data_IF_047607385298
#
_entry.id   IF_047607385298
#
_cell.length_a   1.000
_cell.length_b   1.000
_cell.length_c   1.000
_cell.angle_alpha   90.00
_cell.angle_beta   90.00
_cell.angle_gamma   90.00
#
_symmetry.space_group_name_H-M   'P 1'
#
loop_
_entity.id
_entity.type
_entity.pdbx_description
1 polymer ?
#
# COMPACT_ATOMS: atom_id res chain seq x y z
N UNK A 1 -27.17 10.94 -1.51
CA UNK A 1 -27.50 10.75 -0.37
C UNK A 1 -26.42 9.76 -0.28
N UNK A 2 -25.94 9.43 0.81
CA UNK A 2 -25.02 8.13 1.82
C UNK A 2 -26.49 6.72 1.52
N UNK A 3 -26.08 6.05 0.82
CA UNK A 3 -26.40 5.11 1.06
C UNK A 3 -25.88 3.88 1.26
N UNK A 4 -25.87 2.67 2.69
CA UNK A 4 -25.40 1.14 2.66
C UNK A 4 -25.56 0.46 1.33
N UNK A 5 -26.68 0.55 0.79
CA UNK A 5 -26.84 -0.47 -0.33
C UNK A 5 -26.42 -0.34 -1.54
N UNK A 6 -25.04 0.45 -1.75
CA UNK A 6 -24.19 1.02 -2.71
C UNK A 6 -22.75 0.05 -2.40
N UNK A 7 -22.92 -0.61 -1.17
CA UNK A 7 -21.45 -1.73 -0.77
C UNK A 7 -21.86 -2.91 -1.44
N UNK A 8 -20.99 -3.28 -1.81
CA UNK A 8 -20.89 -4.43 -2.48
C UNK A 8 -19.69 -4.96 -1.45
N UNK A 9 -20.86 -6.24 -0.56
CA UNK A 9 -20.19 -6.94 0.70
C UNK A 9 -19.08 -8.22 -0.20
N UNK A 10 -17.57 -8.36 0.28
CA UNK A 10 -17.06 -9.31 -0.40
C UNK A 10 -17.47 -10.81 -0.13
N UNK A 11 -17.12 -11.15 -0.86
CA UNK A 11 -17.42 -12.98 -1.09
C UNK A 11 -16.57 -14.00 -0.06
N UNK A 12 -16.96 -13.73 1.07
CA UNK A 12 -15.41 -14.65 1.86
C UNK A 12 -15.53 -15.84 1.57
N UNK A 13 -16.93 -16.55 1.03
CA UNK A 13 -16.61 -17.98 1.21
C UNK A 13 -15.55 -18.69 -0.06
N UNK A 14 -14.89 -17.75 -0.83
CA UNK A 14 -14.02 -17.89 -1.69
C UNK A 14 -12.57 -18.51 -0.83
N UNK A 15 -12.82 -18.01 0.52
CA UNK A 15 -11.45 -18.04 0.82
C UNK A 15 -11.67 -18.98 1.87
N UNK A 16 -12.70 -19.29 2.16
CA UNK A 16 -13.00 -20.71 2.95
C UNK A 16 -12.62 -21.54 2.22
N UNK A 17 -12.09 -22.82 2.64
CA UNK A 17 -11.54 -23.89 1.93
C UNK A 17 -10.82 -23.80 1.17
N UNK A 18 -9.95 -22.91 0.85
CA UNK A 18 -8.72 -23.13 -0.19
C UNK A 18 -8.07 -23.88 0.15
N UNK A 19 -7.72 -25.29 -0.52
CA UNK A 19 -7.12 -26.53 -1.11
C UNK A 19 -5.86 -26.19 -1.64
N UNK A 20 -5.70 -24.71 -2.13
CA UNK A 20 -4.04 -24.72 -2.44
C UNK A 20 -3.45 -23.86 -1.44
N UNK A 21 -2.30 -23.93 -1.24
CA UNK A 21 -0.99 -22.78 -0.43
C UNK A 21 -0.44 -22.71 -1.39
N UNK A 22 0.96 -21.44 -1.12
CA UNK A 22 2.18 -21.38 -1.90
C UNK A 22 2.91 -21.02 -0.69
N UNK A 23 4.17 -21.63 -1.06
CA UNK A 23 5.47 -21.32 0.55
C UNK A 23 5.55 -19.65 0.14
N UNK A 24 5.13 -19.21 -0.53
CA UNK A 24 5.11 -17.11 -0.61
C UNK A 24 3.82 -17.27 0.54
N UNK A 25 2.79 -17.60 -0.01
CA UNK A 25 1.37 -17.48 0.86
C UNK A 25 1.48 -17.65 1.91
N UNK A 26 2.08 -18.64 2.84
CA UNK A 26 1.82 -19.41 3.83
C UNK A 26 3.18 -18.41 4.76
N UNK A 27 4.55 -17.76 4.42
CA UNK A 27 5.56 -17.22 4.70
C UNK A 27 5.20 -15.97 5.21
N UNK A 28 4.46 -15.17 4.12
CA UNK A 28 3.40 -13.84 4.36
C UNK A 28 2.39 -13.98 5.26
N UNK A 29 2.09 -15.12 5.50
CA UNK A 29 0.56 -15.30 6.35
C UNK A 29 1.25 -15.16 8.33
N UNK A 30 2.52 -16.18 8.06
CA UNK A 30 3.39 -16.23 9.22
C UNK A 30 3.90 -14.51 9.85
N UNK A 31 4.51 -13.70 8.83
CA UNK A 31 4.78 -12.60 8.96
C UNK A 31 3.79 -11.70 9.27
N UNK A 32 2.67 -11.51 8.74
CA UNK A 32 1.71 -11.25 9.41
C UNK A 32 0.76 -11.39 10.50
N UNK A 33 0.99 -12.92 10.89
CA UNK A 33 0.47 -13.04 12.27
C UNK A 33 1.15 -12.59 13.48
N UNK A 34 2.92 -12.36 13.16
CA UNK A 34 3.46 -12.05 13.83
C UNK A 34 3.62 -10.72 14.41
N UNK A 35 2.80 -9.66 13.02
CA UNK A 35 2.65 -8.56 13.27
C UNK A 35 1.27 -7.91 13.89
N UNK A 36 0.77 -8.98 13.89
CA UNK A 36 -0.72 -8.87 14.61
C UNK A 36 -0.60 -8.89 15.89
N UNK A 37 0.06 -10.33 16.46
CA UNK A 37 0.64 -10.24 17.95
C UNK A 37 1.75 -9.22 18.58
N UNK A 38 2.25 -8.35 17.40
CA UNK A 38 2.76 -7.04 18.01
C UNK A 38 1.55 -5.80 18.39
N UNK A 39 0.61 -5.62 17.38
CA UNK A 39 -0.62 -5.17 16.84
C UNK A 39 -1.11 -5.16 18.37
N UNK A 40 -1.41 -6.58 18.99
CA UNK A 40 -2.31 -6.41 19.99
C UNK A 40 -1.68 -6.69 20.99
N UNK A 41 -0.49 -6.59 21.83
CA UNK A 41 -0.07 -6.86 22.47
C UNK A 41 0.99 -5.01 23.07
N UNK A 42 2.31 -5.15 22.71
CA UNK A 42 2.77 -4.33 22.96
C UNK A 42 2.94 -2.90 22.17
N UNK A 43 2.40 -3.14 21.32
CA UNK A 43 1.66 -1.97 20.13
C UNK A 43 0.58 -0.92 21.08
N UNK A 44 -0.45 -2.18 21.61
CA UNK A 44 -1.73 -1.69 21.54
C UNK A 44 -1.70 -0.53 23.51
N UNK A 45 -0.51 -1.23 24.03
CA UNK A 45 -0.42 -0.94 25.43
C UNK A 45 0.69 0.10 25.31
N UNK A 46 1.88 0.33 24.42
CA UNK A 46 2.38 1.48 24.43
C UNK A 46 1.29 2.78 24.36
N UNK A 47 0.23 2.67 22.84
CA UNK A 47 -0.71 3.48 22.36
C UNK A 47 -1.74 4.10 23.53
N UNK A 48 -1.67 3.39 24.81
CA UNK A 48 -2.72 3.84 25.83
C UNK A 48 -3.90 3.06 25.81
N UNK A 49 -3.99 2.24 25.09
CA UNK A 49 -5.38 1.97 24.92
C UNK A 49 -5.74 1.17 25.95
N UNK A 50 -5.20 -0.07 26.36
CA UNK A 50 -5.80 -0.52 27.06
C UNK A 50 -7.15 -0.64 28.21
N UNK A 51 -6.64 0.72 28.90
CA UNK A 51 -7.69 1.19 29.69
C UNK A 51 -9.13 1.73 29.04
N UNK A 52 -9.13 1.71 27.93
CA UNK A 52 -10.66 2.18 27.18
C UNK A 52 -11.56 1.15 27.16
N UNK A 53 -12.90 0.87 27.54
CA UNK A 53 -13.74 0.05 27.19
C UNK A 53 -13.90 -0.27 25.76
N UNK A 54 -14.06 -1.65 25.12
CA UNK A 54 -14.27 -1.72 23.93
C UNK A 54 -15.52 -1.23 23.30
N UNK A 55 -16.45 -0.42 23.46
CA UNK A 55 -17.77 0.03 23.41
C UNK A 55 -17.40 1.44 23.14
N UNK A 56 -16.24 1.95 23.86
CA UNK A 56 -15.55 3.38 23.39
C UNK A 56 -14.99 3.71 22.46
N UNK A 57 -15.00 4.90 21.89
CA UNK A 57 -13.77 5.47 21.25
C UNK A 57 -12.42 5.75 21.58
N UNK A 58 -11.42 5.10 20.86
CA UNK A 58 -9.89 5.04 21.25
C UNK A 58 -9.35 7.29 21.13
N UNK A 59 -8.61 7.58 22.36
CA UNK A 59 -8.33 8.59 21.85
C UNK A 59 -6.95 8.28 21.01
N UNK A 60 -6.97 8.81 19.94
CA UNK A 60 -5.74 8.84 18.64
C UNK A 60 -4.62 9.67 19.28
N UNK A 61 -4.38 10.56 20.15
CA UNK A 61 -3.59 11.83 20.59
C UNK A 61 -3.36 12.94 19.21
N UNK A 62 -4.23 12.51 18.24
CA UNK A 62 -3.63 13.87 17.28
C UNK A 62 -4.61 13.58 16.06
N UNK A 63 -4.17 14.17 15.14
CA UNK A 63 -5.08 14.21 13.63
C UNK A 63 -3.57 14.09 12.36
N UNK A 64 -2.62 14.25 13.41
CA UNK A 64 -1.38 14.22 11.92
C UNK A 64 -0.76 12.70 11.48
N UNK A 65 0.02 12.46 10.89
CA UNK A 65 0.49 11.28 10.17
C UNK A 65 0.41 10.07 11.07
N UNK A 66 1.64 10.07 12.19
CA UNK A 66 1.91 9.28 13.76
C UNK A 66 0.84 8.92 14.65
N UNK A 67 -0.26 9.67 14.65
CA UNK A 67 -1.29 9.38 15.06
C UNK A 67 -2.38 8.63 14.63
N UNK A 68 -2.48 8.51 13.30
CA UNK A 68 -3.56 8.31 12.34
C UNK A 68 -3.13 7.43 11.53
N UNK A 69 -2.17 7.18 10.94
CA UNK A 69 -1.39 6.24 9.61
C UNK A 69 -1.50 4.76 10.30
N UNK A 70 -0.75 4.51 11.79
CA UNK A 70 -0.45 3.75 11.99
C UNK A 70 -1.60 2.84 12.73
N UNK A 71 -2.86 3.67 13.45
CA UNK A 71 -3.82 3.17 13.64
C UNK A 71 -4.67 2.61 12.68
N UNK A 72 -4.43 3.20 11.39
CA UNK A 72 -5.20 2.83 10.40
C UNK A 72 -4.46 1.44 9.66
N UNK A 73 -2.99 1.53 9.60
CA UNK A 73 -2.06 -0.05 9.03
C UNK A 73 -2.94 -0.70 9.72
N UNK A 74 -2.65 -0.86 11.28
CA UNK A 74 -2.87 -2.05 12.60
C UNK A 74 -4.11 -2.17 12.15
N UNK A 75 -5.74 -1.81 11.88
CA UNK A 75 -7.08 -1.90 11.38
C UNK A 75 -6.68 -2.32 10.15
N UNK A 76 -6.22 -2.42 9.37
CA UNK A 76 -6.55 -2.87 8.07
C UNK A 76 -5.67 -4.37 8.16
N UNK A 77 -4.78 -4.87 8.83
CA UNK A 77 -3.85 -5.67 8.88
C UNK A 77 -4.84 -6.54 9.83
N UNK A 78 -5.27 -6.20 10.69
CA UNK A 78 -6.00 -7.52 11.66
C UNK A 78 -7.46 -7.59 10.95
N UNK A 79 -7.95 -6.32 10.60
CA UNK A 79 -9.04 -7.06 9.46
C UNK A 79 -8.81 -8.00 8.83
N UNK A 80 -7.54 -8.03 7.87
CA UNK A 80 -7.50 -8.78 6.70
C UNK A 80 -7.28 -10.35 7.41
N UNK A 81 -6.74 -10.71 8.68
CA UNK A 81 -6.22 -11.43 9.01
C UNK A 81 -7.42 -12.34 10.18
N UNK A 82 -8.45 -11.68 10.47
CA UNK A 82 -9.56 -12.40 11.10
C UNK A 82 -10.54 -13.18 9.96
N UNK A 83 -10.63 -11.94 8.77
CA UNK A 83 -11.63 -12.11 8.01
C UNK A 83 -10.90 -13.45 6.59
N UNK A 84 -9.95 -13.48 6.40
CA UNK A 84 -9.14 -14.27 5.24
C UNK A 84 -8.83 -15.84 6.42
N UNK A 85 -9.33 -15.76 7.72
CA UNK A 85 -9.18 -17.00 8.53
C UNK A 85 -7.88 -17.39 8.59
N UNK A 86 -6.82 -16.33 8.56
CA UNK A 86 -5.34 -16.76 9.00
C UNK A 86 -4.94 -16.43 10.53
N UNK A 87 -5.92 -15.32 11.30
CA UNK A 87 -6.01 -15.15 12.41
C UNK A 87 -5.60 -16.53 13.54
N UNK A 88 -4.94 -16.87 14.48
CA UNK A 88 -4.61 -17.59 15.42
C UNK A 88 -4.29 -17.40 16.84
N UNK A 89 -5.40 -17.50 17.53
CA UNK A 89 -5.31 -17.00 19.07
C UNK A 89 -3.94 -17.52 19.35
N UNK A 90 -3.58 -18.78 19.32
CA UNK A 90 -2.32 -19.94 20.30
C UNK A 90 -1.06 -18.64 19.53
N UNK A 91 -0.72 -17.89 18.55
CA UNK A 91 0.03 -16.96 18.18
C UNK A 91 0.34 -16.25 18.41
N UNK A 92 -0.95 -15.19 18.85
CA UNK A 92 -1.08 -13.62 19.27
C UNK A 92 -1.46 -13.92 20.34
N UNK A 93 -1.55 -14.59 21.19
CA UNK A 93 -1.87 -14.34 22.71
C UNK A 93 -3.44 -13.71 23.13
N UNK A 94 -3.78 -13.68 22.21
CA UNK A 94 -5.02 -12.76 22.44
C UNK A 94 -6.44 -13.62 21.81
N UNK A 95 -7.80 -14.37 22.76
CA UNK A 95 -8.73 -14.53 21.64
C UNK A 95 -9.35 -13.62 20.60
N UNK A 96 -10.31 -14.40 19.58
CA UNK A 96 -10.54 -14.35 18.00
C UNK A 96 -11.65 -13.16 18.45
N UNK A 97 -12.19 -13.22 19.22
CA UNK A 97 -13.41 -12.66 20.02
C UNK A 97 -13.02 -11.13 20.14
N UNK A 98 -11.79 -10.90 21.15
CA UNK A 98 -11.24 -9.78 21.54
C UNK A 98 -10.73 -9.28 21.08
N UNK A 99 -9.82 -9.53 20.04
CA UNK A 99 -9.03 -9.18 18.31
C UNK A 99 -9.93 -8.56 17.36
N UNK A 100 -11.33 -9.44 17.25
CA UNK A 100 -12.42 -8.54 16.47
C UNK A 100 -12.89 -7.67 16.93
N UNK A 101 -13.46 -7.32 18.27
CA UNK A 101 -13.59 -6.53 19.15
C UNK A 101 -13.03 -4.81 19.23
N UNK A 102 -11.14 -5.02 19.42
CA UNK A 102 -10.17 -4.36 19.27
C UNK A 102 -10.37 -3.59 17.62
N UNK A 103 -10.29 -5.03 16.47
CA UNK A 103 -10.21 -4.19 15.18
C UNK A 103 -11.60 -3.00 15.24
N UNK A 104 -12.64 -3.54 15.45
CA UNK A 104 -14.03 -2.79 15.38
C UNK A 104 -13.75 -1.63 16.06
N UNK A 105 -12.72 -1.68 17.25
CA UNK A 105 -12.81 -0.56 18.14
C UNK A 105 -11.96 0.36 17.47
N UNK A 106 -10.88 0.11 16.46
CA UNK A 106 -9.66 0.63 15.44
C UNK A 106 -10.48 1.49 14.71
N UNK A 107 -11.32 0.63 13.86
CA UNK A 107 -12.27 1.21 12.50
C UNK A 107 -13.00 2.11 13.31
N UNK A 108 -14.25 2.22 13.80
CA UNK A 108 -15.12 2.82 14.65
C UNK A 108 -14.59 4.38 15.19
N UNK A 109 -13.07 4.21 15.68
CA UNK A 109 -12.40 5.34 16.39
C UNK A 109 -11.70 6.13 15.14
N UNK A 110 -11.36 6.01 14.04
CA UNK A 110 -10.69 5.97 13.22
C UNK A 110 -11.80 7.01 12.28
N UNK A 111 -12.80 6.37 11.51
CA UNK A 111 -14.00 7.30 10.79
C UNK A 111 -14.96 8.30 11.95
N UNK A 112 -14.59 8.22 13.13
CA UNK A 112 -16.03 8.81 13.85
C UNK A 112 -14.95 9.94 13.90
N UNK A 113 -13.63 9.86 14.17
CA UNK A 113 -12.83 11.45 14.49
C UNK A 113 -12.57 11.98 12.80
N UNK A 114 -12.84 11.41 12.12
CA UNK A 114 -12.58 12.12 10.65
C UNK A 114 -13.42 13.33 10.38
N UNK A 115 -12.84 14.66 10.33
CA UNK A 115 -13.33 15.72 9.38
C UNK A 115 -14.88 15.85 9.01
N UNK A 116 -15.25 14.80 8.82
CA UNK A 116 -16.44 14.93 7.80
C UNK A 116 -17.47 14.08 9.16
N UNK A 117 -17.16 13.76 10.24
CA UNK A 117 -18.01 13.44 11.39
C UNK A 117 -18.03 14.00 12.44
N UNK A 118 -16.43 14.45 12.63
CA UNK A 118 -16.25 15.23 14.08
C UNK A 118 -15.71 16.41 13.67
N UNK A 119 -16.08 17.71 14.25
CA UNK A 119 -15.74 18.86 14.63
C UNK A 119 -14.29 19.15 14.75
N UNK A 120 -12.78 19.28 13.89
CA UNK A 120 -11.54 19.36 14.19
C UNK A 120 -10.83 18.35 13.94
N UNK A 121 -11.67 16.89 13.32
CA UNK A 121 -11.30 15.74 12.94
C UNK A 121 -9.72 15.61 12.13
N UNK A 122 -9.12 14.80 12.20
CA UNK A 122 -8.46 14.46 10.47
C UNK A 122 -8.96 14.20 9.63
N UNK A 123 -7.96 14.68 8.24
CA UNK A 123 -8.70 15.01 7.05
C UNK A 123 -8.38 15.75 6.21
N UNK A 124 -8.54 15.14 5.61
CA UNK A 124 -7.71 16.42 4.36
C UNK A 124 -6.40 17.30 4.42
N UNK A 125 -5.44 16.37 4.41
CA UNK A 125 -3.94 16.79 5.21
C UNK A 125 -3.21 16.11 3.88
N UNK A 126 -2.25 16.47 3.57
CA UNK A 126 -1.10 16.01 3.20
C UNK A 126 -1.14 14.38 2.41
N UNK A 127 -1.04 13.51 3.25
CA UNK A 127 -1.28 11.72 3.16
C UNK A 127 -2.61 11.26 3.51
N UNK A 128 -3.49 12.28 3.85
CA UNK A 128 -5.27 11.88 4.53
C UNK A 128 -5.79 10.91 3.65
N UNK A 129 -5.68 10.71 2.27
CA UNK A 129 -6.41 10.01 1.68
C UNK A 129 -5.42 8.67 1.38
N UNK A 130 -4.44 8.27 2.26
CA UNK A 130 -3.94 6.79 2.02
C UNK A 130 -4.53 6.34 3.75
N UNK A 131 -4.58 7.36 4.50
CA UNK A 131 -4.82 6.59 6.13
C UNK A 131 -6.16 6.44 6.04
N UNK A 132 -7.18 7.09 4.84
CA UNK A 132 -8.64 7.14 5.02
C UNK A 132 -8.75 5.90 3.69
N UNK A 133 -8.06 5.82 2.88
CA UNK A 133 -7.84 4.50 1.94
C UNK A 133 -7.43 3.13 2.90
N UNK A 134 -6.54 2.88 3.84
CA UNK A 134 -6.18 2.01 4.93
C UNK A 134 -8.31 1.70 5.32
N UNK A 135 -8.11 2.64 6.36
CA UNK A 135 -9.43 2.78 7.56
C UNK A 135 -10.33 2.45 6.27
N UNK A 136 -10.86 2.93 5.51
CA UNK A 136 -11.74 2.15 4.72
C UNK A 136 -11.68 0.75 3.97
N UNK A 137 -10.51 0.13 3.91
CA UNK A 137 -10.20 -1.32 3.49
C UNK A 137 -10.29 -2.15 4.81
N UNK A 138 -10.21 -1.59 5.76
CA UNK A 138 -10.69 -2.62 6.98
C UNK A 138 -12.07 -2.22 7.56
N UNK A 139 -12.48 -1.17 7.46
CA UNK A 139 -14.27 -1.10 7.23
C UNK A 139 -14.53 -1.98 6.08
N UNK A 140 -14.47 -2.15 4.88
CA UNK A 140 -14.69 -3.11 4.69
C UNK A 140 -14.37 -4.55 4.24
N UNK A 141 -13.79 -4.96 4.80
CA UNK A 141 -13.67 -6.04 5.26
C UNK A 141 -14.29 -6.78 6.61
N UNK A 142 -14.41 -5.52 7.36
CA UNK A 142 -15.28 -5.77 8.51
C UNK A 142 -16.75 -5.91 8.17
N UNK A 143 -17.26 -5.17 6.90
CA UNK A 143 -18.76 -4.15 6.98
C UNK A 143 -19.59 -5.14 7.70
N UNK A 144 -19.88 -6.27 7.42
CA UNK A 144 -20.99 -6.80 8.29
C UNK A 144 -20.87 -6.96 10.09
N UNK A 145 -19.87 -6.61 10.25
CA UNK A 145 -19.65 -6.54 11.57
C UNK A 145 -19.75 -5.36 11.90
N UNK A 146 -19.94 -4.05 11.66
CA UNK A 146 -19.93 -3.19 11.90
C UNK A 146 -21.72 -2.53 11.98
N UNK A 147 -21.25 -1.70 13.37
CA UNK A 147 -22.88 -1.33 13.35
C UNK A 147 -23.11 0.23 12.17
N UNK A 148 -24.44 0.20 12.32
CA UNK A 148 -24.96 1.28 11.31
C UNK A 148 -24.27 2.77 11.06
N UNK A 149 -23.98 3.50 12.28
CA UNK A 149 -23.36 4.56 12.74
C UNK A 149 -22.15 4.74 12.05
N UNK A 150 -21.14 3.63 12.45
CA UNK A 150 -19.58 3.35 12.00
C UNK A 150 -20.00 3.36 10.57
N UNK A 151 -20.93 2.51 10.26
CA UNK A 151 -21.15 1.91 8.61
C UNK A 151 -21.31 3.95 7.54
N UNK A 152 -21.94 4.17 8.81
CA UNK A 152 -22.18 5.91 7.87
C UNK A 152 -21.19 6.68 7.85
N UNK A 153 -20.78 6.59 8.85
CA UNK A 153 -19.49 7.60 9.05
C UNK A 153 -18.18 7.08 8.33
N UNK A 154 -18.26 5.97 7.64
CA UNK A 154 -16.72 4.96 6.94
C UNK A 154 -17.14 5.63 5.55
N UNK A 155 -18.59 5.99 4.82
CA UNK A 155 -19.36 6.56 3.71
C UNK A 155 -18.55 8.05 3.89
N UNK A 156 -19.47 8.59 4.73
CA UNK A 156 -19.42 10.30 4.69
C UNK A 156 -17.48 10.35 4.63
N UNK A 157 -16.47 9.41 5.54
CA UNK A 157 -14.97 9.56 5.43
C UNK A 157 -14.91 9.44 3.46
N UNK A 158 -15.27 8.20 3.50
CA UNK A 158 -14.49 7.52 2.33
C UNK A 158 -15.40 9.39 0.95
N UNK A 159 -16.44 9.69 1.00
CA UNK A 159 -17.17 10.97 0.38
C UNK A 159 -15.75 11.81 0.20
N UNK A 160 -15.84 12.35 1.46
CA UNK A 160 -15.21 13.96 1.79
C UNK A 160 -13.71 13.28 0.97
N UNK A 161 -13.04 12.37 1.31
CA UNK A 161 -11.70 12.36 0.61
C UNK A 161 -11.28 12.40 -0.35
N UNK A 162 -12.59 11.26 -1.56
CA UNK A 162 -12.75 11.18 -2.92
C UNK A 162 -13.00 12.52 -3.40
N UNK A 163 -13.71 13.69 -2.53
CA UNK A 163 -13.93 14.56 -3.17
C UNK A 163 -13.24 15.68 -3.63
N UNK A 164 -12.08 15.32 -2.59
CA UNK A 164 -11.09 16.66 -2.07
C UNK A 164 -9.50 16.23 -3.17
N UNK A 165 -9.55 15.04 -3.51
CA UNK A 165 -8.67 14.19 -4.40
C UNK A 165 -9.42 14.37 -5.85
N UNK A 166 -10.40 14.45 -6.02
CA UNK A 166 -11.17 14.92 -7.17
C UNK A 166 -10.70 16.23 -7.92
N UNK A 167 -10.35 17.22 -6.89
CA UNK A 167 -10.02 18.32 -7.11
C UNK A 167 -8.43 18.68 -6.70
N UNK A 168 -7.71 17.51 -6.80
CA UNK A 168 -6.55 17.89 -6.86
C UNK A 168 -5.75 18.26 -5.36
N UNK A 169 -6.77 17.93 -4.18
CA UNK A 169 -6.40 19.09 -2.79
C UNK A 169 -6.44 20.10 -3.06
N UNK A 170 -7.16 20.87 -3.79
CA UNK A 170 -7.29 22.47 -4.12
C UNK A 170 -5.94 22.41 -4.56
N UNK A 171 -5.32 21.91 -5.08
CA UNK A 171 -3.67 22.20 -6.01
C UNK A 171 -4.24 23.04 -7.85
N UNK A 172 -3.74 23.35 -8.25
CA UNK A 172 -3.20 23.80 -9.78
C UNK A 172 -3.18 22.46 -10.31
N UNK A 173 -2.75 21.81 -9.91
CA UNK A 173 -2.76 20.24 -10.40
C UNK A 173 -1.93 19.03 -9.58
N UNK A 174 -1.51 18.28 -9.87
CA UNK A 174 -0.60 17.00 -8.85
C UNK A 174 0.61 17.20 -9.11
N UNK A 175 1.42 16.91 -8.17
CA UNK A 175 2.80 16.80 -8.22
C UNK A 175 3.70 16.38 -9.52
N UNK A 176 4.54 16.28 -10.18
CA UNK A 176 5.11 15.99 -11.06
C UNK A 176 6.87 16.22 -10.42
N UNK A 177 7.43 15.36 -11.15
CA UNK A 177 9.07 15.03 -10.72
C UNK A 177 9.48 16.51 -12.35
N UNK A 178 9.01 16.30 -13.28
CA UNK A 178 9.08 16.56 -14.87
C UNK A 178 8.24 17.21 -15.69
N UNK A 179 7.85 18.51 -15.65
CA UNK A 179 6.64 18.79 -16.72
C UNK A 179 6.61 18.16 -18.03
N UNK A 180 5.79 18.57 -18.75
CA UNK A 180 5.88 18.27 -20.41
C UNK A 180 7.07 18.60 -21.50
N UNK A 181 7.50 19.48 -20.72
CA UNK A 181 8.99 20.02 -21.76
C UNK A 181 10.17 19.24 -21.03
N UNK A 182 10.21 18.38 -20.05
CA UNK A 182 11.29 18.08 -19.28
C UNK A 182 11.74 18.88 -18.57
N UNK A 183 11.37 20.18 -17.69
CA UNK A 183 11.90 20.91 -16.97
C UNK A 183 11.55 20.31 -15.52
N UNK A 184 12.62 20.64 -14.53
CA UNK A 184 12.34 19.95 -13.48
C UNK A 184 11.53 20.73 -12.00
N UNK A 185 10.43 20.22 -12.11
CA UNK A 185 9.88 20.87 -11.32
C UNK A 185 9.37 21.34 -9.70
N UNK A 186 10.08 19.90 -9.68
CA UNK A 186 10.12 19.12 -7.79
C UNK A 186 11.69 18.57 -8.15
N UNK A 187 12.38 19.48 -8.15
CA UNK A 187 13.58 18.40 -8.12
C UNK A 187 14.19 17.49 -6.88
N UNK A 188 14.56 16.54 -6.84
CA UNK A 188 14.52 15.78 -5.30
C UNK A 188 13.77 15.25 -5.29
N UNK A 189 12.41 14.99 -5.55
CA UNK A 189 10.89 14.60 -4.86
C UNK A 189 9.90 14.53 -6.00
N UNK A 190 9.71 13.04 -6.27
CA UNK A 190 9.04 12.93 -7.86
C UNK A 190 7.64 13.33 -7.74
N UNK A 191 7.13 12.86 -6.29
CA UNK A 191 5.53 12.57 -6.59
C UNK A 191 5.44 11.70 -6.79
N UNK A 192 5.78 10.63 -7.53
CA UNK A 192 5.26 8.67 -7.45
C UNK A 192 4.72 8.37 -6.25
N UNK A 193 5.18 8.84 -5.04
CA UNK A 193 4.43 7.64 -4.44
C UNK A 193 3.57 8.78 -3.33
N UNK A 194 3.27 9.73 -3.25
CA UNK A 194 2.16 11.06 -3.31
C UNK A 194 1.08 10.56 -4.04
N UNK A 195 1.37 10.13 -5.84
CA UNK A 195 -0.06 10.33 -6.52
C UNK A 195 -0.23 8.79 -6.55
N UNK A 196 0.41 7.82 -6.00
CA UNK A 196 -0.26 6.61 -5.70
C UNK A 196 -0.78 6.72 -3.91
N UNK A 197 -0.46 7.57 -3.16
CA UNK A 197 -1.20 7.45 -2.33
C UNK A 197 -2.29 7.99 -2.32
N UNK A 198 -2.58 9.18 -3.19
CA UNK A 198 -4.17 9.92 -3.43
C UNK A 198 -4.77 8.88 -4.13
N UNK A 199 -4.47 8.28 -4.54
CA UNK A 199 -5.27 6.71 -5.47
C UNK A 199 -5.96 5.78 -4.57
N UNK A 200 -5.65 5.56 -3.56
CA UNK A 200 -5.76 4.60 -2.74
C UNK A 200 -7.35 5.00 -2.48
N UNK A 201 -7.77 5.94 -1.57
CA UNK A 201 -9.16 6.37 -1.24
C UNK A 201 -10.12 6.02 -2.60
N UNK A 202 -9.60 6.27 -3.89
CA UNK A 202 -10.52 6.13 -5.16
C UNK A 202 -10.62 5.09 -5.42
N UNK A 203 -9.02 4.19 -5.29
CA UNK A 203 -9.56 2.97 -5.84
C UNK A 203 -10.03 2.12 -5.00
N UNK A 204 -10.35 1.98 -3.52
CA UNK A 204 -10.52 1.46 -2.62
C UNK A 204 -12.61 1.63 -2.68
N UNK A 205 -12.99 2.66 -2.69
CA UNK A 205 -14.25 3.47 -3.23
C UNK A 205 -14.53 3.01 -4.22
N UNK A 206 -13.95 3.11 -5.18
CA UNK A 206 -14.27 2.30 -6.91
C UNK A 206 -14.76 0.80 -6.53
N UNK A 207 -14.17 0.05 -5.72
CA UNK A 207 -13.89 -1.39 -5.75
C UNK A 207 -15.38 -1.50 -4.84
N UNK A 208 -15.26 -1.13 -3.70
CA UNK A 208 -16.57 -1.32 -2.61
C UNK A 208 -18.23 -0.75 -3.08
N UNK A 209 -17.89 0.62 -4.07
CA UNK A 209 -18.93 0.51 -4.53
C UNK A 209 -19.34 0.89 -5.86
N UNK A 210 -19.23 -0.32 -6.97
CA UNK A 210 -19.16 0.03 -8.13
C UNK A 210 -20.98 -0.05 -8.59
N UNK A 211 -21.18 0.19 -8.50
CA UNK A 211 -22.94 1.09 -8.47
C UNK A 211 -23.15 2.24 -8.07
N UNK A 212 -22.08 3.02 -7.65
CA UNK A 212 -22.20 4.62 -7.33
C UNK A 212 -22.12 5.36 -8.50
N UNK A 213 -22.91 6.41 -8.25
CA UNK A 213 -22.95 7.44 -9.78
C UNK A 213 -21.92 8.21 -9.65
N UNK A 214 -21.02 8.29 -8.73
CA UNK A 214 -19.11 8.82 -9.19
C UNK A 214 -18.26 8.05 -9.47
N UNK A 215 -18.52 6.52 -9.68
CA UNK A 215 -17.49 5.39 -9.88
C UNK A 215 -16.54 5.83 -10.93
N UNK A 216 -17.26 6.33 -12.32
CA UNK A 216 -16.78 6.77 -13.66
C UNK A 216 -15.43 8.01 -13.32
N UNK A 217 -16.07 8.91 -12.35
CA UNK A 217 -15.66 10.05 -12.26
C UNK A 217 -13.98 9.79 -11.40
N UNK A 218 -14.65 8.63 -9.92
CA UNK A 218 -13.48 8.71 -9.28
C UNK A 218 -12.67 7.37 -9.69
N UNK A 219 -12.78 6.27 -11.22
CA UNK A 219 -12.18 5.29 -11.54
C UNK A 219 -10.91 5.66 -12.43
N UNK A 220 -11.73 7.54 -13.30
CA UNK A 220 -10.94 7.84 -14.12
C UNK A 220 -9.88 8.76 -13.29
N UNK A 221 -10.17 9.22 -12.12
CA UNK A 221 -8.95 9.86 -11.27
C UNK A 221 -7.93 8.74 -11.12
N UNK A 222 -8.30 7.37 -10.52
CA UNK A 222 -7.51 6.60 -10.11
C UNK A 222 -6.58 6.61 -11.23
N UNK A 223 -7.27 6.13 -12.48
CA UNK A 223 -6.25 5.46 -13.64
C UNK A 223 -5.26 7.21 -13.74
N UNK A 224 -6.03 7.83 -13.75
CA UNK A 224 -4.69 9.46 -14.04
C UNK A 224 -3.78 9.49 -12.97
N UNK A 225 -4.52 9.18 -11.73
CA UNK A 225 -2.89 9.59 -10.80
C UNK A 225 -1.70 8.20 -10.78
N UNK A 226 -2.53 6.98 -10.95
CA UNK A 226 -1.73 6.03 -11.29
C UNK A 226 -0.37 5.90 -12.51
N UNK A 227 -0.96 6.42 -13.47
CA UNK A 227 -0.57 6.77 -14.78
C UNK A 227 0.66 8.12 -14.70
N UNK A 228 0.38 8.98 -13.62
CA UNK A 228 1.16 9.92 -13.94
C UNK A 228 2.06 9.64 -12.58
N UNK A 229 1.98 9.32 -11.53
CA UNK A 229 3.07 8.04 -10.78
C UNK A 229 4.26 7.53 -11.06
N UNK A 230 3.77 6.68 -12.37
CA UNK A 230 4.66 5.84 -13.14
C UNK A 230 5.17 5.98 -14.29
N UNK A 231 4.85 7.63 -14.60
CA UNK A 231 4.93 8.10 -16.08
C UNK A 231 6.75 8.56 -15.96
N UNK A 232 7.12 8.29 -17.23
CA UNK A 232 8.31 8.57 -17.73
C UNK A 232 8.94 9.02 -18.69
N UNK A 233 10.01 10.09 -18.97
CA UNK A 233 9.42 10.62 -20.06
C UNK A 233 9.69 10.37 -21.66
N UNK A 234 10.57 8.74 -21.61
CA UNK A 234 9.63 7.86 -23.17
C UNK A 234 8.22 7.69 -23.39
N UNK A 235 7.56 8.11 -21.72
CA UNK A 235 6.00 7.86 -22.30
C UNK A 235 5.07 8.95 -22.81
N UNK A 236 5.71 10.24 -22.92
CA UNK A 236 5.39 11.30 -23.47
C UNK A 236 4.54 11.35 -24.43
N UNK A 237 5.42 10.28 -25.34
CA UNK A 237 5.77 10.09 -27.40
C UNK A 237 4.31 8.81 -27.42
N UNK A 238 4.15 8.07 -26.67
CA UNK A 238 3.41 7.35 -26.29
C UNK A 238 1.46 7.02 -27.19
N UNK A 239 1.26 6.55 -28.05
CA UNK A 239 -0.39 6.76 -28.44
C UNK A 239 -0.91 5.62 -28.03
N UNK A 240 -0.42 4.76 -27.14
CA UNK A 240 -1.04 3.49 -26.98
C UNK A 240 -1.96 3.87 -25.84
N UNK A 241 -3.48 3.07 -26.36
CA UNK A 241 -4.35 3.39 -25.44
C UNK A 241 -4.38 2.76 -24.15
N UNK A 242 -4.69 3.47 -22.95
CA UNK A 242 -4.84 3.02 -21.95
C UNK A 242 -6.38 3.42 -21.27
N UNK A 243 -7.34 2.50 -21.24
CA UNK A 243 -8.91 2.56 -20.29
C UNK A 243 -9.23 3.55 -21.57
N UNK A 244 -9.06 3.76 -22.92
CA UNK A 244 -9.75 4.22 -23.77
C UNK A 244 -9.20 6.13 -23.90
N UNK A 245 -8.23 6.35 -23.54
CA UNK A 245 -7.26 7.69 -23.80
C UNK A 245 -5.89 7.20 -24.43
N UNK A 246 -5.40 7.31 -25.56
CA UNK A 246 -3.83 7.45 -25.48
C UNK A 246 -3.02 7.49 -24.11
N UNK A 247 -1.70 7.03 -24.10
CA UNK A 247 -1.10 7.40 -23.09
C UNK A 247 -0.74 8.55 -22.52
N UNK A 248 0.09 9.53 -23.89
CA UNK A 248 0.26 10.60 -23.53
C UNK A 248 -0.94 11.57 -23.55
N UNK A 249 -2.09 11.34 -23.58
CA UNK A 249 -3.29 12.32 -23.42
C UNK A 249 -3.73 12.32 -21.70
N UNK A 250 -3.22 11.38 -21.06
CA UNK A 250 -3.61 10.86 -19.18
C UNK A 250 -2.13 12.46 -18.63
N UNK A 251 -1.29 12.18 -19.53
CA UNK A 251 0.28 13.03 -18.73
C UNK A 251 -0.19 14.32 -18.29
N UNK A 252 0.56 15.04 -16.97
CA UNK A 252 0.92 16.35 -17.06
C UNK A 252 2.17 16.57 -16.77
N UNK A 253 3.13 15.27 -16.78
CA UNK A 253 4.26 15.28 -16.57
C UNK A 253 4.89 14.01 -16.40
N UNK A 254 6.06 13.82 -15.37
CA UNK A 254 7.01 12.88 -15.46
C UNK A 254 7.36 12.57 -14.12
N UNK A 255 7.10 11.19 -13.48
CA UNK A 255 7.50 11.22 -11.90
C UNK A 255 8.74 9.65 -12.01
N UNK A 256 9.44 9.42 -12.73
CA UNK A 256 10.28 8.48 -13.05
C UNK A 256 11.11 8.66 -13.70
N UNK A 257 12.52 8.13 -14.05
CA UNK A 257 13.24 8.01 -14.83
C UNK A 257 13.19 7.04 -15.91
N UNK A 258 13.46 6.67 -17.05
CA UNK A 258 13.20 6.06 -18.02
C UNK A 258 13.58 4.89 -17.94
N UNK A 259 14.94 4.54 -17.02
CA UNK A 259 15.71 3.31 -16.64
C UNK A 259 15.02 2.60 -15.41
N UNK A 260 13.53 2.80 -14.98
CA UNK A 260 12.83 3.03 -13.48
C UNK A 260 13.44 3.10 -12.25
N UNK A 261 14.30 4.35 -12.14
CA UNK A 261 15.01 4.55 -11.11
C UNK A 261 13.90 6.17 -10.62
N UNK A 262 13.53 5.85 -9.46
CA UNK A 262 13.01 7.17 -9.00
C UNK A 262 13.58 7.85 -7.76
N UNK A 263 13.84 9.45 -7.65
CA UNK A 263 14.44 10.02 -7.08
C UNK A 263 12.97 10.42 -6.09
N UNK A 264 13.63 10.62 -4.54
CA UNK A 264 12.84 11.02 -3.36
C UNK A 264 14.44 11.45 -2.31
N UNK A 265 13.98 12.63 -1.65
CA UNK A 265 14.73 12.72 -0.83
C UNK A 265 16.07 13.47 -1.04
N UNK A 266 15.84 13.80 -2.40
CA UNK A 266 17.18 14.24 -3.84
C UNK A 266 18.17 13.31 -3.80
N UNK A 267 17.83 12.01 -3.86
CA UNK A 267 18.63 10.55 -4.47
C UNK A 267 17.71 10.06 -5.13
N UNK A 268 18.33 8.81 -5.68
CA UNK A 268 17.79 7.65 -6.37
C UNK A 268 17.43 6.92 -5.02
N UNK A 269 16.60 6.42 -4.45
CA UNK A 269 16.02 6.12 -3.55
C UNK A 269 15.38 4.45 -3.67
N UNK A 270 15.72 3.60 -3.20
CA UNK A 270 15.03 2.42 -3.46
C UNK A 270 13.72 1.75 -3.07
N UNK A 271 13.89 2.64 -1.38
CA UNK A 271 12.80 2.22 -0.81
C UNK A 271 11.41 3.21 -1.61
N UNK A 272 11.60 4.49 -2.07
CA UNK A 272 10.68 4.98 -2.96
C UNK A 272 10.28 4.21 -4.42
N UNK A 273 11.44 3.97 -4.58
CA UNK A 273 10.91 2.82 -5.86
C UNK A 273 10.11 1.97 -5.87
N UNK A 274 9.52 1.45 -4.45
CA UNK A 274 8.78 0.39 -4.40
C UNK A 274 7.41 1.13 -3.83
N UNK A 275 7.72 2.06 -3.57
CA UNK A 275 6.00 2.60 -2.68
C UNK A 275 4.83 3.34 -3.70
N UNK A 276 5.13 3.33 -4.64
CA UNK A 276 4.01 3.69 -6.16
C UNK A 276 3.36 1.99 -6.14
N UNK A 277 4.09 1.46 -5.60
CA UNK A 277 3.19 0.08 -5.68
C UNK A 277 2.58 -0.65 -4.40
N UNK A 278 3.15 -0.17 -3.32
CA UNK A 278 3.18 -0.50 -2.10
C UNK A 278 1.64 -0.72 -1.63
N UNK A 279 0.24 0.21 -2.08
CA UNK A 279 -0.88 0.04 -1.33
C UNK A 279 -2.00 -0.81 -3.19
N UNK A 280 -0.87 -1.02 -4.03
CA UNK A 280 -1.43 -2.02 -5.07
C UNK A 280 -3.36 -2.11 -5.17
N UNK A 281 -3.38 -0.95 -5.90
CA UNK A 281 -5.02 -0.89 -6.44
C UNK A 281 -5.88 -1.98 -6.89
N UNK A 282 -4.65 -2.53 -7.06
CA UNK A 282 -5.70 -4.34 -7.98
C UNK A 282 -6.16 -5.10 -6.69
N UNK A 283 -5.51 -5.55 -6.00
CA UNK A 283 -6.02 -5.99 -4.65
C UNK A 283 -7.53 -5.73 -4.68
N UNK A 284 -7.77 -4.70 -4.31
CA UNK A 284 -9.35 -4.01 -4.25
C UNK A 284 -10.25 -4.65 -4.99
N UNK A 285 -9.96 -4.42 -6.65
CA UNK A 285 -10.96 -4.84 -7.30
C UNK A 285 -10.58 -6.24 -7.75
N UNK A 286 -9.85 -7.34 -7.59
CA UNK A 286 -9.42 -8.94 -7.55
C UNK A 286 -10.61 -9.22 -5.85
N UNK A 287 -10.63 -8.89 -4.88
CA UNK A 287 -11.33 -9.44 -4.04
C UNK A 287 -12.54 -8.34 -4.11
N UNK A 288 -13.15 -7.66 -4.74
CA UNK A 288 -14.92 -7.63 -5.31
C UNK A 288 -14.79 -8.02 -6.68
N UNK A 289 -13.79 -8.59 -7.38
CA UNK A 289 -14.13 -9.77 -8.41
C UNK A 289 -14.57 -8.84 -9.67
N UNK A 290 -13.82 -7.68 -9.70
CA UNK A 290 -14.50 -6.80 -10.26
C UNK A 290 -13.27 -6.47 -11.24
N UNK A 291 -13.91 -5.99 -13.02
CA UNK A 291 -12.40 -5.81 -13.84
C UNK A 291 -11.15 -4.68 -13.20
N UNK A 292 -9.68 -4.89 -13.57
CA UNK A 292 -8.76 -3.96 -12.81
C UNK A 292 -8.55 -3.25 -14.15
N UNK A 293 -8.61 -1.58 -14.21
CA UNK A 293 -7.98 -0.70 -15.28
C UNK A 293 -6.56 -1.88 -15.45
N UNK A 294 -6.13 -1.77 -16.79
CA UNK A 294 -4.89 -1.96 -17.20
C UNK A 294 -3.78 -0.57 -16.76
N UNK A 295 -3.98 -0.02 -16.51
CA UNK A 295 -3.31 1.11 -16.05
C UNK A 295 -2.89 0.79 -15.27
N UNK A 296 -3.68 0.10 -13.99
CA UNK A 296 -2.52 0.14 -12.55
C UNK A 296 -1.39 -1.28 -12.33
N UNK A 297 -0.89 -1.43 -13.45
CA UNK A 297 0.51 -2.42 -13.61
C UNK A 297 1.80 -1.52 -14.29
N UNK A 298 0.99 -0.62 -15.23
CA UNK A 298 1.95 0.27 -16.34
C UNK A 298 3.43 0.09 -14.78
N UNK A 299 4.43 0.39 -16.17
CA UNK A 299 5.67 0.00 -15.77
C UNK A 299 5.98 -0.66 -14.31
N UNK A 300 5.47 -1.63 -13.96
CA UNK A 300 5.68 -2.85 -12.77
C UNK A 300 7.16 -3.78 -13.63
N UNK A 301 6.96 -4.21 -14.62
CA UNK A 301 8.45 -4.64 -14.84
C UNK A 301 9.29 -3.70 -14.80
N UNK A 302 9.14 -2.59 -15.43
CA UNK A 302 10.32 -1.46 -15.35
C UNK A 302 10.89 -1.36 -14.46
N UNK A 303 10.31 -1.07 -13.36
CA UNK A 303 10.70 -0.56 -12.10
C UNK A 303 11.35 -2.12 -11.22
N UNK A 304 11.11 -3.54 -11.46
CA UNK A 304 11.23 -4.26 -10.97
C UNK A 304 12.92 -4.82 -11.96
N UNK A 305 13.03 -4.77 -13.25
CA UNK A 305 14.00 -4.81 -13.82
C UNK A 305 15.59 -3.59 -12.94
N UNK A 306 14.45 -2.00 -12.94
CA UNK A 306 15.72 -1.65 -12.31
C UNK A 306 16.37 -2.21 -10.56
N UNK A 307 15.97 -3.05 -10.39
CA UNK A 307 16.39 -3.53 -8.96
C UNK A 307 17.07 -4.82 -9.61
N UNK A 308 16.26 -5.50 -10.36
CA UNK A 308 17.60 -6.98 -10.71
C UNK A 308 18.41 -6.91 -11.59
N UNK A 309 18.32 -5.91 -12.45
CA UNK A 309 19.20 -5.78 -13.84
C UNK A 309 20.34 -4.46 -13.51
N UNK A 310 19.69 -3.23 -13.40
CA UNK A 310 20.24 -2.29 -13.58
C UNK A 310 21.44 -2.02 -12.56
N UNK A 311 23.09 -1.97 -13.12
CA UNK A 311 23.79 -2.05 -12.66
C UNK A 311 24.65 -0.25 -12.68
N UNK A 312 24.74 -0.34 -11.13
CA UNK A 312 25.05 1.14 -10.70
C UNK A 312 26.66 0.73 -10.68
N UNK A 313 27.89 1.60 -11.08
CA UNK A 313 28.95 1.47 -11.21
C UNK A 313 29.86 2.28 -10.31
N UNK A 314 30.51 1.72 -9.17
CA UNK A 314 31.02 2.44 -8.23
C UNK A 314 31.80 4.12 -8.98
N UNK A 315 31.81 4.94 -8.70
CA UNK A 315 32.37 5.90 -8.06
C UNK A 315 31.11 7.06 -9.58
N UNK A 316 30.30 6.31 -10.29
CA UNK A 316 29.47 7.42 -11.71
C UNK A 316 28.58 8.03 -10.57
N UNK A 317 28.67 9.42 -11.11
CA UNK A 317 28.37 10.22 -10.88
C UNK A 317 26.10 10.40 -11.01
N UNK A 318 25.48 9.93 -10.39
CA UNK A 318 24.08 9.68 -10.32
C UNK A 318 23.10 11.54 -9.93
N UNK A 319 21.94 11.40 -10.07
CA UNK A 319 20.94 11.96 -9.39
C UNK A 319 21.15 11.99 -7.62
N UNK A 320 21.01 12.70 -6.97
CA UNK A 320 21.92 13.24 -5.54
C UNK A 320 23.07 12.54 -5.49
N UNK A 321 23.97 11.94 -5.66
CA UNK A 321 25.53 11.90 -5.51
C UNK A 321 26.18 11.27 -6.24
N UNK A 322 27.77 10.51 -5.47
CA UNK A 322 28.24 9.45 -6.18
C UNK A 322 27.98 8.07 -5.83
N UNK A 323 27.41 7.49 -6.35
CA UNK A 323 27.31 5.58 -6.19
C UNK A 323 28.84 4.84 -5.84
N UNK A 324 28.04 4.52 -4.39
CA UNK A 324 29.05 4.10 -3.24
C UNK A 324 29.46 2.65 -3.81
N UNK A 325 30.85 1.97 -3.56
CA UNK A 325 31.21 1.14 -3.53
C UNK A 325 30.46 -0.36 -2.76
N UNK A 326 30.65 -1.22 -3.46
CA UNK A 326 30.96 -1.64 -4.34
C UNK A 326 30.43 -1.44 -5.58
N UNK A 327 29.24 -1.08 -5.98
CA UNK A 327 28.57 -0.47 -6.81
C UNK A 327 27.61 -1.85 -7.01
N UNK A 328 27.09 -2.18 -8.12
CA UNK A 328 26.29 -3.43 -8.65
C UNK A 328 25.02 -3.22 -8.65
N UNK A 329 23.93 -4.29 -8.61
CA UNK A 329 22.12 -4.08 -8.62
C UNK A 329 21.87 -3.83 -7.15
N UNK A 330 20.43 -3.60 -7.37
CA UNK A 330 19.96 -3.21 -5.97
C UNK A 330 19.94 -4.42 -5.27
N UNK A 331 18.78 -4.98 -5.84
CA UNK A 331 18.94 -6.88 -5.18
C UNK A 331 20.25 -7.76 -5.83
N UNK A 332 20.88 -8.08 -4.54
CA UNK A 332 22.14 -9.03 -4.83
C UNK A 332 21.68 -10.38 -5.01
N UNK A 333 22.05 -11.02 -5.85
CA UNK A 333 22.19 -12.53 -6.11
C UNK A 333 22.54 -13.62 -4.99
N UNK A 334 24.28 -12.89 -4.54
CA UNK A 334 24.80 -13.69 -3.60
C UNK A 334 24.85 -13.44 -1.83
N UNK A 335 23.84 -12.53 -1.53
CA UNK A 335 23.55 -12.08 -0.29
C UNK A 335 21.98 -11.31 -0.09
N UNK A 336 21.54 -11.30 1.22
CA UNK A 336 20.30 -10.89 1.30
C UNK A 336 20.37 -9.80 1.65
N UNK A 337 20.98 -8.83 1.76
CA UNK A 337 21.61 -7.29 1.51
C UNK A 337 20.94 -6.84 0.01
N UNK A 338 20.62 -5.67 0.89
CA UNK A 338 19.75 -4.07 -0.20
C UNK A 338 20.77 -3.83 -0.93
N UNK A 339 21.76 -3.40 -1.92
CA UNK A 339 22.11 -1.96 -2.39
C UNK A 339 22.04 -1.48 -2.27
N UNK A 340 22.24 0.39 -2.18
CA UNK A 340 21.73 1.22 -1.88
C UNK A 340 22.72 1.94 -2.75
N UNK A 341 22.40 2.37 -3.87
CA UNK A 341 23.27 3.43 -4.80
C UNK A 341 24.31 4.44 -3.95
N UNK A 342 23.49 5.10 -3.22
CA UNK A 342 23.52 6.30 -2.22
C UNK A 342 23.64 6.42 -1.32
N UNK A 343 23.36 4.99 -0.56
CA UNK A 343 22.44 4.82 0.72
C UNK A 343 21.08 5.10 0.79
N UNK A 344 20.82 5.13 2.19
CA UNK A 344 19.53 5.32 2.60
C UNK A 344 19.20 6.27 3.95
N UNK A 345 18.22 6.89 4.39
CA UNK A 345 17.93 8.03 5.59
C UNK A 345 16.91 6.82 6.36
N UNK A 346 16.31 6.12 5.70
CA UNK A 346 15.57 4.87 6.67
C UNK A 346 15.84 4.43 7.28
N UNK A 347 17.30 3.51 7.14
CA UNK A 347 17.94 2.39 7.38
C UNK A 347 18.00 1.32 6.51
N UNK A 348 19.27 0.38 6.63
CA UNK A 348 19.36 -0.56 6.06
C UNK A 348 18.81 -2.11 6.04
N UNK A 349 17.85 -1.78 7.11
CA UNK A 349 17.23 -2.93 8.00
C UNK A 349 15.83 -3.16 7.02
N UNK A 350 15.13 -2.46 6.11
CA UNK A 350 14.11 -3.18 5.30
C UNK A 350 14.17 -3.52 4.07
N UNK A 351 13.03 -5.04 4.49
CA UNK A 351 13.00 -6.01 4.01
C UNK A 351 11.50 -5.82 2.84
N UNK A 352 10.27 -5.48 3.90
CA UNK A 352 8.90 -6.02 3.90
C UNK A 352 8.47 -4.82 2.50
N UNK A 353 8.64 -3.63 2.26
CA UNK A 353 8.30 -3.40 1.00
C UNK A 353 8.77 -4.29 -0.02
N UNK A 354 10.10 -4.50 -0.06
CA UNK A 354 10.49 -5.47 -1.05
C UNK A 354 10.00 -6.77 -1.18
N UNK A 355 9.57 -7.26 -0.12
CA UNK A 355 8.71 -8.45 -0.34
C UNK A 355 7.11 -8.51 -1.30
N UNK A 356 6.73 -6.79 -1.00
CA UNK A 356 5.51 -6.67 -0.73
C UNK A 356 5.27 -6.01 -2.69
N UNK A 357 6.49 -5.96 -2.75
CA UNK A 357 6.92 -5.36 -4.48
C UNK A 357 7.02 -6.49 -5.44
N UNK A 358 7.88 -7.51 -4.74
CA UNK A 358 7.80 -8.87 -5.26
C UNK A 358 6.84 -9.85 -5.45
N UNK A 359 5.85 -9.67 -4.31
CA UNK A 359 4.42 -9.80 -4.51
C UNK A 359 3.79 -9.98 -5.66
N UNK A 360 3.63 -8.37 -5.34
CA UNK A 360 3.03 -7.46 -6.48
C UNK A 360 3.44 -8.02 -8.37
N UNK A 361 4.83 -8.02 -8.33
CA UNK A 361 5.24 -8.29 -9.49
C UNK A 361 4.95 -10.07 -9.94
N UNK A 362 5.46 -10.70 -8.77
CA UNK A 362 4.57 -12.33 -9.00
C UNK A 362 3.77 -12.54 -9.32
N UNK A 363 2.49 -11.62 -8.91
CA UNK A 363 0.96 -11.55 -9.43
C UNK A 363 0.77 -11.13 -10.53
N UNK A 364 1.52 -9.73 -10.50
CA UNK A 364 0.53 -8.92 -11.88
C UNK A 364 1.45 -8.99 -13.32
N UNK A 365 2.63 -8.85 -13.36
CA UNK A 365 3.59 -9.09 -14.09
C UNK A 365 2.92 -9.68 -15.15
N UNK A 366 3.20 -9.34 -16.48
CA UNK A 366 2.41 -9.46 -18.14
C UNK A 366 3.85 -10.62 -18.38
N UNK A 367 4.90 -10.61 -17.66
CA UNK A 367 5.99 -11.56 -18.35
C UNK A 367 6.19 -12.92 -17.70
N UNK A 368 6.29 -13.83 -17.77
CA UNK A 368 6.46 -15.21 -16.47
C UNK A 368 7.38 -15.27 -16.27
N UNK A 369 8.47 -15.24 -16.79
CA UNK A 369 9.76 -15.42 -16.11
C UNK A 369 10.08 -14.38 -15.25
N UNK A 370 9.73 -13.12 -14.63
CA UNK A 370 10.09 -12.02 -14.40
C UNK A 370 8.96 -12.38 -12.83
N UNK A 371 7.53 -13.05 -13.15
CA UNK A 371 6.88 -13.70 -12.22
C UNK A 371 7.70 -15.10 -11.27
N UNK A 372 8.22 -15.84 -12.08
CA UNK A 372 8.90 -16.50 -11.38
C UNK A 372 9.96 -16.57 -10.85
N UNK A 373 10.68 -15.44 -11.33
CA UNK A 373 12.04 -14.86 -10.15
C UNK A 373 11.66 -13.94 -9.31
N UNK A 374 10.28 -12.75 -9.56
CA UNK A 374 9.98 -12.33 -8.37
C UNK A 374 9.52 -13.47 -7.20
N UNK A 375 8.88 -14.39 -7.58
CA UNK A 375 8.59 -15.20 -6.26
C UNK A 375 9.50 -16.09 -5.48
N UNK A 376 10.75 -15.28 -6.10
CA UNK A 376 11.96 -16.26 -5.09
C UNK A 376 12.18 -15.29 -4.00
N UNK A 377 12.57 -14.12 -5.07
CA UNK A 377 12.77 -12.52 -4.16
C UNK A 377 11.56 -12.63 -2.68
N UNK A 378 10.62 -12.95 -2.74
CA UNK A 378 9.81 -12.79 -2.04
C UNK A 378 10.05 -13.91 -0.88
N UNK A 379 10.38 -15.49 -1.32
CA UNK A 379 11.05 -15.77 0.43
C UNK A 379 12.04 -15.73 0.61
N UNK A 380 12.89 -15.18 -0.29
CA UNK A 380 14.54 -14.71 0.43
C UNK A 380 14.06 -13.56 1.13
N UNK A 381 13.44 -12.43 1.05
CA UNK A 381 13.68 -11.12 1.56
C UNK A 381 12.54 -11.84 2.98
N UNK A 382 11.83 -12.46 2.78
CA UNK A 382 10.12 -12.78 3.25
C UNK A 382 10.87 -14.11 4.62
N UNK A 383 12.16 -14.35 4.76
CA UNK A 383 12.55 -15.22 5.36
C UNK A 383 13.17 -14.13 6.23
N UNK A 384 14.49 -12.92 5.73
CA UNK A 384 14.70 -12.08 6.57
C UNK A 384 14.17 -11.24 7.26
N UNK A 385 12.90 -11.22 6.87
CA UNK A 385 11.66 -10.74 7.94
C UNK A 385 11.61 -11.22 8.73
N UNK A 386 11.10 -12.81 8.83
CA UNK A 386 11.01 -13.61 10.02
C UNK A 386 11.95 -14.17 10.95
N UNK A 387 13.34 -14.31 10.55
CA UNK A 387 14.81 -13.72 11.20
C UNK A 387 14.64 -12.45 11.89
N UNK A 388 14.00 -11.37 11.77
CA UNK A 388 14.21 -10.22 12.52
C UNK A 388 12.88 -10.46 13.39
N UNK A 389 12.03 -10.71 12.96
CA UNK A 389 10.51 -10.65 14.14
C UNK A 389 11.21 -12.09 14.93
N UNK A 390 11.85 -12.91 15.15
CA UNK A 390 11.97 -13.96 16.29
C UNK A 390 13.17 -13.35 16.37
N UNK A 391 13.25 -12.50 16.54
CA UNK A 391 14.29 -12.06 17.61
C UNK A 391 14.01 -11.38 18.88
N UNK A 392 12.97 -11.20 19.00
CA UNK A 392 11.72 -10.70 19.99
C UNK A 392 10.58 -11.69 19.94
N UNK A 393 10.17 -11.66 22.03
CA UNK A 393 8.98 -12.27 21.97
C UNK A 393 7.57 -11.95 21.41
N UNK A 394 7.58 -10.58 21.37
CA UNK A 394 6.46 -9.87 20.95
C UNK A 394 6.31 -10.02 19.44
N UNK A 395 7.36 -10.03 18.99
CA UNK A 395 7.35 -10.35 17.23
C UNK A 395 7.49 -8.97 16.77
N UNK A 396 7.76 -8.15 17.25
CA UNK A 396 8.32 -6.53 16.50
C UNK A 396 9.54 -7.39 15.34
N UNK A 397 10.08 -6.06 14.36
CA UNK A 397 10.77 -6.30 13.36
C UNK A 397 11.82 -5.97 13.90
N UNK A 398 12.22 -4.81 14.17
CA UNK A 398 13.07 -3.57 14.24
C UNK A 398 14.05 -3.55 15.62
N UNK A 399 15.10 -4.04 16.06
CA UNK A 399 15.57 -3.60 17.33
C UNK A 399 15.57 -1.79 17.43
N UNK A 400 15.85 -1.04 16.70
CA UNK A 400 15.84 0.36 17.56
C UNK A 400 15.59 1.28 15.62
N UNK A 401 15.81 2.47 15.77
CA UNK A 401 16.31 3.35 14.80
C UNK A 401 17.56 2.72 14.02
N UNK A 402 18.34 2.65 14.37
CA UNK A 402 19.78 1.90 13.52
C UNK A 402 18.88 0.79 12.53
N UNK A 403 17.88 0.25 12.32
CA UNK A 403 17.41 -0.69 11.36
C UNK A 403 16.35 -0.04 10.42
N UNK A 404 15.57 0.62 11.25
CA UNK A 404 14.68 1.86 10.60
C UNK A 404 14.24 3.12 11.12
N UNK A 405 14.46 3.99 10.96
CA UNK A 405 14.25 5.83 11.49
C UNK A 405 12.76 6.33 11.36
N UNK A 406 11.96 5.12 10.86
CA UNK A 406 11.07 5.43 10.52
C UNK A 406 10.16 5.80 12.05
N UNK A 407 9.42 6.39 12.71
CA UNK A 407 8.28 6.04 14.03
C UNK A 407 7.63 5.65 14.37
N UNK A 408 6.93 4.57 12.71
CA UNK A 408 5.85 3.94 12.64
C UNK A 408 6.19 2.69 12.16
N UNK A 409 7.68 2.07 12.12
CA UNK A 409 7.96 1.14 11.32
C UNK A 409 7.11 -0.01 11.65
N UNK A 410 6.79 -0.66 12.74
CA UNK A 410 5.86 -1.84 13.05
C UNK A 410 4.59 -1.90 12.20
N UNK A 411 3.76 -0.62 12.12
CA UNK A 411 2.55 -0.56 11.58
C UNK A 411 2.91 -0.61 10.12
N UNK A 412 3.94 0.45 9.30
CA UNK A 412 4.19 -0.12 8.20
C UNK A 412 4.61 -1.08 7.68
N UNK A 413 5.66 -2.30 8.46
CA UNK A 413 5.18 -3.62 8.17
C UNK A 413 4.01 -4.30 8.45
N UNK A 414 3.22 -3.77 8.85
CA UNK A 414 1.96 -4.40 9.30
C UNK A 414 0.87 -4.17 7.70
N UNK A 415 0.90 -3.08 7.34
CA UNK A 415 0.23 -2.70 6.00
C UNK A 415 1.63 -3.83 5.05
N UNK A 416 2.56 -3.66 4.50
CA UNK A 416 3.67 -4.33 3.70
C UNK A 416 2.92 -5.40 4.02
N UNK A 417 3.05 -6.55 4.59
CA UNK A 417 2.71 -7.80 5.20
C UNK A 417 1.27 -8.19 4.72
N UNK A 418 0.69 -7.35 4.89
CA UNK A 418 -0.86 -7.43 4.82
C UNK A 418 -0.94 -7.52 3.33
N UNK A 419 -0.62 -6.27 2.76
CA UNK A 419 -0.57 -6.18 0.96
C UNK A 419 0.33 -7.75 0.70
N UNK A 420 0.98 -8.05 0.79
CA UNK A 420 1.99 -9.23 0.25
C UNK A 420 1.12 -10.82 0.13
N UNK A 421 0.52 -10.63 1.91
CA UNK A 421 -0.31 -12.41 2.22
C UNK A 421 -1.29 -12.14 1.27
N UNK A 422 -2.06 -10.86 1.47
CA UNK A 422 -3.49 -10.62 0.52
C UNK A 422 -3.02 -11.14 -1.29
N UNK A 423 -2.05 -10.13 -1.64
CA UNK A 423 -1.51 -10.55 -2.93
C UNK A 423 -1.08 -11.87 -3.16
N UNK A 424 -0.70 -12.59 -2.77
CA UNK A 424 -0.02 -14.16 -2.58
C UNK A 424 -1.42 -14.56 -2.70
N UNK A 425 -2.30 -14.66 -1.33
CA UNK A 425 -3.54 -15.52 -1.86
C UNK A 425 -4.77 -15.38 -2.56
N UNK A 426 -4.88 -14.49 -3.06
CA UNK A 426 -5.56 -13.41 -4.54
C UNK A 426 -4.88 -14.88 -5.50
N UNK A 427 -3.53 -14.47 -5.42
CA UNK A 427 -3.16 -15.10 -7.14
C UNK A 427 -3.13 -17.12 -6.94
N UNK A 428 -4.27 -17.40 -5.54
CA UNK A 428 -4.38 -18.82 -5.73
C UNK A 428 -5.15 -18.89 -6.14
N UNK A 429 -6.28 -17.85 -5.78
CA UNK A 429 -7.73 -18.38 -6.25
C UNK A 429 -7.88 -18.14 -7.80
N UNK A 430 -7.60 -16.81 -8.13
CA UNK A 430 -7.61 -16.27 -9.62
C UNK A 430 -6.88 -15.47 -10.41
N UNK A 431 -6.79 -15.52 -11.94
CA UNK A 431 -6.34 -14.65 -12.41
C UNK A 431 -6.73 -13.44 -12.74
N UNK A 432 -6.06 -12.87 -12.22
CA UNK A 432 -6.34 -11.27 -12.54
C UNK A 432 -6.53 -10.76 -13.88
N UNK A 433 -7.96 -10.21 -13.73
CA UNK A 433 -8.86 -9.74 -15.11
C UNK A 433 -8.66 -8.02 -15.31
N UNK A 434 -7.78 -7.90 -16.02
CA UNK A 434 -7.47 -6.32 -16.79
C UNK A 434 -8.08 -6.17 -17.87
N UNK A 435 -8.39 -5.15 -17.75
CA UNK A 435 -9.32 -4.12 -18.95
C UNK A 435 -8.76 -2.84 -19.15
N UNK A 436 -9.21 -2.91 -20.43
CA UNK A 436 -8.96 -1.47 -21.09
C UNK A 436 -10.08 -0.53 -21.61
N UNK A 437 -11.32 -1.21 -21.39
CA UNK A 437 -12.64 -0.18 -21.17
C UNK A 437 -12.63 1.43 -20.77
N UNK A 438 -13.17 1.67 -21.31
CA UNK A 438 -13.21 3.49 -20.95
C UNK A 438 -14.86 3.85 -19.94
N UNK A 439 -13.97 4.41 -18.73
CA UNK A 439 -15.13 4.50 -17.56
C UNK A 439 -15.23 6.21 -18.23
#
# INVERSE_FOLDING_TARGET
MLTKDLVEIIDWSRFHNMSKTSPQQLMMGEILLNTNKYALSSWWEKRGFSNTPLDNYLNLKGVSEHYIRPVAAEAEALAASLRMGLYNSSVTGVPKEEAQAKTIQLIKSLVHTHVSNSAEGWGRKWQSALWAGYTSFAAWMMWDKLDELTQLETLAMIYNECDWIIKDKDLPTIKTYQDLDGAFISPGDTGAEENAWDSLILSVACAMMPENPKFNEWMNKTIFLNINALASPSDLDINKKYNGKPLKEWLVGTNINDDGTIVNHHFIHPDYMTSPFEFNAVRFFELAKSPTPKALRRHLNLVYKAFTELHFKEGDTITGGIVKSPGGTIFKTKSDAIFYPLGTDWGEGRRMNFVSFCSTVSAFSNNKSIRKEASKWVLKYGQVVLDMQNRFDDKHTYLDKSEDSYPSREEWVADKALTAYLTETLKLLSKPKFTNKKF
#
